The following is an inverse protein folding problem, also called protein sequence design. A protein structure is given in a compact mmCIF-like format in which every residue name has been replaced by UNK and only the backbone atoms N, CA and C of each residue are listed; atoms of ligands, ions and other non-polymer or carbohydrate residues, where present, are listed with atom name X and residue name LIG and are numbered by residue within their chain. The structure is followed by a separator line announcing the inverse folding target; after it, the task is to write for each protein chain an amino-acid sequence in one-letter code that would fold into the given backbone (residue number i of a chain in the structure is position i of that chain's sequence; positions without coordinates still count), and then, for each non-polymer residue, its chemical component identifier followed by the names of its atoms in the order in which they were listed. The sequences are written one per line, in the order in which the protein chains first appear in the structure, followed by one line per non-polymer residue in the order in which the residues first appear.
data_IF_651676778099
#
_entry.id   IF_651676778099
#
_cell.length_a   1.000
_cell.length_b   1.000
_cell.length_c   1.000
_cell.angle_alpha   90.00
_cell.angle_beta   90.00
_cell.angle_gamma   90.00
#
_symmetry.space_group_name_H-M   'P 1'
#
loop_
_entity.id
_entity.type
_entity.pdbx_description
1 polymer ?
#
# COMPACT_ATOMS: atom_id res chain seq x y z
N UNK A 1 41.20 27.72 -68.89
CA UNK A 1 41.42 27.59 -68.22
C UNK A 1 41.13 28.55 -66.99
N UNK A 2 40.50 27.80 -66.22
CA UNK A 2 39.56 28.61 -65.14
C UNK A 2 38.46 27.04 -64.36
N UNK A 3 38.47 26.75 -63.61
CA UNK A 3 37.89 25.40 -62.99
C UNK A 3 38.38 24.01 -62.17
N UNK A 4 39.39 24.54 -61.41
CA UNK A 4 40.09 23.60 -60.34
C UNK A 4 40.05 23.98 -59.08
N UNK A 5 39.54 25.30 -58.94
CA UNK A 5 39.55 25.78 -57.58
C UNK A 5 38.90 25.80 -56.76
N UNK A 6 37.80 25.52 -56.83
CA UNK A 6 36.11 25.43 -55.59
C UNK A 6 35.72 24.20 -55.09
N UNK A 7 35.73 22.89 -55.55
CA UNK A 7 35.58 21.89 -55.11
C UNK A 7 36.23 21.88 -53.49
N UNK A 8 37.39 22.25 -53.48
CA UNK A 8 38.63 21.50 -52.34
C UNK A 8 37.45 22.51 -51.28
N UNK A 9 36.84 23.92 -51.16
CA UNK A 9 36.69 24.75 -50.50
C UNK A 9 35.53 24.07 -49.88
N UNK A 10 34.85 23.51 -50.54
CA UNK A 10 32.71 22.83 -50.22
C UNK A 10 33.30 21.70 -49.49
N UNK A 11 34.36 20.61 -49.79
CA UNK A 11 34.38 19.35 -48.90
C UNK A 11 34.68 19.75 -47.60
N UNK A 12 36.04 20.90 -47.42
CA UNK A 12 36.68 21.01 -46.28
C UNK A 12 35.69 21.87 -44.89
N UNK A 13 34.36 22.41 -45.59
CA UNK A 13 33.29 22.99 -44.72
C UNK A 13 32.06 21.71 -44.59
N UNK A 14 31.81 21.11 -45.34
CA UNK A 14 30.73 19.96 -45.67
C UNK A 14 31.27 18.96 -43.85
N UNK A 15 32.97 18.53 -44.01
CA UNK A 15 33.57 17.78 -43.10
C UNK A 15 33.45 18.26 -41.34
N UNK A 16 33.41 19.52 -41.62
CA UNK A 16 33.74 20.33 -40.31
C UNK A 16 32.19 20.40 -39.14
N UNK A 17 31.57 20.58 -40.10
CA UNK A 17 29.72 20.58 -39.88
C UNK A 17 29.25 19.15 -39.27
N UNK A 18 29.79 18.51 -40.39
CA UNK A 18 28.86 17.21 -40.06
C UNK A 18 30.01 16.52 -38.55
N UNK A 19 31.01 16.60 -38.35
CA UNK A 19 31.13 16.30 -37.24
C UNK A 19 30.95 17.28 -36.09
N UNK A 20 30.53 18.36 -36.07
CA UNK A 20 30.03 19.10 -35.13
C UNK A 20 28.79 18.95 -34.62
N UNK A 21 27.92 18.23 -35.84
CA UNK A 21 26.53 18.05 -35.52
C UNK A 21 26.34 16.84 -34.97
N UNK A 22 27.62 15.49 -35.26
CA UNK A 22 27.70 14.38 -34.83
C UNK A 22 28.41 14.46 -32.96
N UNK A 23 29.53 15.47 -33.12
CA UNK A 23 29.58 15.96 -31.47
C UNK A 23 28.97 15.95 -30.55
N UNK A 24 27.77 16.90 -30.93
CA UNK A 24 26.60 17.62 -30.45
C UNK A 24 25.64 16.94 -30.08
N UNK A 25 25.19 15.71 -31.08
CA UNK A 25 24.17 14.52 -31.56
C UNK A 25 24.88 13.41 -30.07
N UNK A 26 26.22 13.20 -29.78
CA UNK A 26 26.44 12.35 -28.73
C UNK A 26 26.41 13.22 -27.49
N UNK A 27 27.02 14.06 -27.24
CA UNK A 27 26.52 15.25 -25.84
C UNK A 27 24.98 14.71 -25.66
N UNK A 28 24.67 15.07 -26.40
CA UNK A 28 22.73 15.46 -26.24
C UNK A 28 22.36 13.94 -25.91
N UNK A 29 23.22 12.63 -26.47
CA UNK A 29 22.72 11.26 -26.20
C UNK A 29 23.50 10.82 -24.69
N UNK A 30 24.56 11.16 -24.57
CA UNK A 30 25.27 11.03 -23.22
C UNK A 30 24.97 11.54 -21.93
N UNK A 31 23.82 13.20 -22.18
CA UNK A 31 23.13 13.72 -21.61
C UNK A 31 22.11 13.01 -20.93
N UNK A 32 21.24 12.34 -21.92
CA UNK A 32 19.77 11.51 -21.83
C UNK A 32 20.11 10.11 -20.88
N UNK A 33 21.11 10.12 -21.15
CA UNK A 33 21.98 8.75 -20.89
C UNK A 33 22.44 8.95 -19.10
N UNK A 34 22.80 10.15 -19.14
CA UNK A 34 22.70 10.57 -17.66
C UNK A 34 21.88 11.27 -16.83
N UNK A 35 20.57 11.32 -17.21
CA UNK A 35 19.44 11.39 -16.44
C UNK A 35 19.54 10.30 -15.54
N UNK A 36 19.73 11.13 -13.94
CA UNK A 36 19.63 9.49 -12.73
C UNK A 36 17.98 9.08 -13.46
N UNK A 37 18.27 7.99 -13.58
CA UNK A 37 17.04 7.13 -13.09
C UNK A 37 16.97 7.32 -11.60
N UNK A 38 15.82 8.32 -11.21
CA UNK A 38 15.80 8.23 -10.17
C UNK A 38 15.35 6.70 -9.53
N UNK A 39 15.69 5.75 -8.75
CA UNK A 39 15.37 4.90 -8.23
C UNK A 39 13.77 5.35 -8.10
N UNK A 40 13.06 4.33 -8.23
CA UNK A 40 11.93 4.92 -7.40
C UNK A 40 11.23 3.81 -6.61
N UNK A 41 12.34 4.46 -5.68
CA UNK A 41 12.09 4.72 -3.57
C UNK A 41 10.85 3.78 -3.68
N UNK A 42 10.81 1.88 -3.43
CA UNK A 42 9.64 1.82 -3.57
C UNK A 42 8.88 2.12 -2.30
N UNK A 43 7.85 1.92 -2.02
CA UNK A 43 6.74 2.32 -0.63
C UNK A 43 7.87 1.38 0.65
N UNK A 44 7.75 2.41 1.75
CA UNK A 44 8.26 2.14 2.64
C UNK A 44 7.68 0.78 3.07
N UNK A 45 7.82 0.14 3.91
CA UNK A 45 7.57 -0.99 5.21
C UNK A 45 6.45 -0.88 5.37
N UNK A 46 5.63 -1.72 5.57
CA UNK A 46 4.18 -1.73 6.20
C UNK A 46 4.12 -0.95 8.07
N UNK A 47 5.68 -1.19 8.85
CA UNK A 47 5.56 -0.77 10.15
C UNK A 47 5.50 0.73 10.06
N UNK A 48 5.81 1.30 8.35
CA UNK A 48 6.39 2.84 8.11
C UNK A 48 5.26 3.43 8.10
N UNK A 49 3.84 2.42 7.73
CA UNK A 49 2.99 3.27 7.94
C UNK A 49 2.13 3.89 9.30
N UNK A 50 1.95 5.33 8.98
CA UNK A 50 0.52 5.69 10.26
C UNK A 50 -0.79 5.32 9.80
N UNK A 51 -1.47 4.61 10.88
CA UNK A 51 -2.96 4.05 11.01
C UNK A 51 -3.51 5.04 11.63
N UNK A 52 -4.41 5.57 10.93
CA UNK A 52 -5.56 6.45 11.58
C UNK A 52 -6.44 5.58 11.77
N UNK A 53 -7.88 5.28 12.81
CA UNK A 53 -8.99 4.72 12.87
C UNK A 53 -10.32 5.35 13.28
N UNK A 54 -11.36 5.25 12.40
CA UNK A 54 -12.35 5.37 13.06
C UNK A 54 -13.60 4.16 13.42
N UNK A 55 -14.51 4.07 14.49
CA UNK A 55 -15.40 3.36 14.36
C UNK A 55 -16.27 4.41 14.72
N UNK A 56 -17.81 3.51 15.03
CA UNK A 56 -18.65 4.35 15.76
C UNK A 56 -18.99 5.14 16.89
N UNK A 57 -17.82 4.77 18.03
CA UNK A 57 -16.99 5.72 18.97
C UNK A 57 -16.74 7.20 18.86
N UNK A 58 -15.77 6.99 17.53
CA UNK A 58 -15.10 8.05 17.35
C UNK A 58 -15.38 8.89 16.11
N UNK A 59 -17.08 8.55 15.59
CA UNK A 59 -17.98 9.43 14.59
C UNK A 59 -17.97 8.80 13.05
N UNK A 60 -17.64 7.65 13.25
CA UNK A 60 -17.85 7.22 12.02
C UNK A 60 -19.21 6.17 12.02
N UNK A 61 -20.68 6.10 11.26
CA UNK A 61 -22.01 6.03 11.57
C UNK A 61 -22.09 4.71 11.98
N UNK A 62 -21.70 3.91 11.07
CA UNK A 62 -21.71 1.83 11.35
C UNK A 62 -20.09 1.41 11.11
N UNK A 63 -19.71 0.60 11.86
CA UNK A 63 -18.49 0.04 11.90
C UNK A 63 -18.59 -0.80 10.82
N UNK A 64 -19.64 -1.38 10.10
CA UNK A 64 -19.83 -2.00 8.86
C UNK A 64 -19.28 -1.73 7.47
N UNK A 65 -17.75 -1.42 7.32
CA UNK A 65 -17.88 -1.02 5.91
C UNK A 65 -18.11 -2.03 4.84
N UNK A 66 -18.96 -1.50 3.33
CA UNK A 66 -18.89 -2.38 2.16
C UNK A 66 -18.04 -2.24 1.15
N UNK A 67 -18.17 -0.83 1.06
CA UNK A 67 -17.35 -0.39 -0.38
C UNK A 67 -16.90 1.11 0.01
N UNK A 68 -15.80 1.78 -0.69
CA UNK A 68 -15.19 3.11 -0.54
C UNK A 68 -15.11 3.51 -1.49
N UNK A 69 -15.21 4.94 -1.85
CA UNK A 69 -14.93 5.55 -3.81
C UNK A 69 -14.47 7.05 -3.31
N UNK A 70 -14.06 7.68 -3.58
CA UNK A 70 -13.50 9.32 -3.79
C UNK A 70 -14.02 9.45 -5.15
N UNK A 71 -14.70 10.58 -4.80
CA UNK A 71 -15.36 11.11 -6.50
C UNK A 71 -14.25 12.81 -6.54
N UNK A 72 -14.09 13.32 -8.29
CA UNK A 72 -13.14 13.78 -8.06
C UNK A 72 -12.61 15.63 -7.43
N UNK A 73 -14.05 16.03 -6.73
CA UNK A 73 -13.94 16.98 -5.91
C UNK A 73 -12.74 16.68 -4.32
N UNK A 74 -12.70 15.40 -4.39
CA UNK A 74 -11.88 14.43 -3.24
C UNK A 74 -12.46 14.15 -1.93
N UNK A 75 -13.94 14.39 -1.73
CA UNK A 75 -14.80 13.99 -1.07
C UNK A 75 -14.55 12.09 -1.12
N UNK A 76 -14.40 11.43 0.18
CA UNK A 76 -14.83 10.04 0.01
C UNK A 76 -16.04 9.84 0.65
N UNK A 77 -16.60 8.36 -0.22
CA UNK A 77 -17.99 7.68 0.11
C UNK A 77 -17.51 6.57 0.68
N UNK A 78 -18.58 6.23 1.63
CA UNK A 78 -18.44 4.82 2.14
C UNK A 78 -20.40 4.35 1.86
N UNK A 79 -20.01 2.97 1.70
CA UNK A 79 -21.14 2.01 1.96
C UNK A 79 -21.43 1.72 2.83
N UNK A 80 -22.41 1.42 3.79
CA UNK A 80 -22.63 0.71 5.06
C UNK A 80 -24.14 0.28 5.16
N UNK A 81 -24.25 -0.46 6.07
CA UNK A 81 -25.77 -0.83 5.66
C UNK A 81 -26.85 0.35 6.53
N UNK A 82 -26.33 1.34 7.13
CA UNK A 82 -27.22 2.45 8.11
C UNK A 82 -27.16 3.57 6.83
N UNK A 83 -26.66 3.51 5.60
CA UNK A 83 -26.20 4.17 4.77
C UNK A 83 -25.71 4.59 4.06
N UNK A 84 -25.22 5.73 3.13
CA UNK A 84 -24.25 6.04 2.44
C UNK A 84 -23.45 7.22 3.12
N UNK A 85 -22.38 6.94 3.54
CA UNK A 85 -21.80 7.95 4.52
C UNK A 85 -20.24 9.20 3.58
N UNK A 86 -20.77 10.35 3.63
CA UNK A 86 -19.73 11.07 2.85
C UNK A 86 -18.54 11.64 4.09
N UNK A 87 -17.21 11.80 3.25
CA UNK A 87 -16.33 11.85 4.64
C UNK A 87 -15.56 13.24 3.30
N UNK A 88 -15.43 14.48 4.13
CA UNK A 88 -14.81 15.48 3.12
C UNK A 88 -13.61 15.89 4.08
N UNK A 89 -12.69 15.19 4.69
CA UNK A 89 -11.47 15.36 5.24
C UNK A 89 -11.32 15.69 6.63
N UNK A 90 -12.71 16.28 7.29
CA UNK A 90 -12.80 16.37 8.85
C UNK A 90 -14.19 15.85 9.51
N UNK A 91 -15.53 15.73 8.76
CA UNK A 91 -16.42 15.38 9.54
C UNK A 91 -16.93 14.06 8.52
N UNK A 92 -17.94 13.08 8.84
CA UNK A 92 -18.70 11.93 8.37
C UNK A 92 -20.56 13.28 8.13
N UNK A 93 -20.56 13.11 6.77
CA UNK A 93 -21.91 13.42 6.38
C UNK A 93 -23.03 11.57 6.30
N UNK A 94 -24.31 11.40 6.89
CA UNK A 94 -25.16 10.73 6.59
C UNK A 94 -25.86 10.36 5.70
N UNK A 95 -26.13 9.88 4.40
CA UNK A 95 -27.00 9.81 3.59
C UNK A 95 -28.02 8.89 3.67
N UNK A 96 -28.79 8.97 4.16
CA UNK A 96 -30.09 7.76 3.77
C UNK A 96 -31.42 7.92 3.32
N UNK A 97 -32.36 7.26 3.57
CA UNK A 97 -33.71 7.03 2.42
C UNK A 97 -34.68 8.33 3.25
N UNK A 98 -34.77 8.59 4.17
CA UNK A 98 -35.22 9.42 4.89
C UNK A 98 -34.69 11.38 5.09
N UNK A 99 -33.26 11.21 4.94
CA UNK A 99 -32.38 12.90 4.43
C UNK A 99 -32.62 12.95 3.26
N UNK A 100 -32.39 12.03 2.60
CA UNK A 100 -32.11 11.73 0.57
C UNK A 100 -33.28 11.28 0.00
N UNK A 101 -33.96 12.02 -1.01
CA UNK A 101 -35.03 11.21 -1.85
C UNK A 101 -34.17 10.44 -3.11
N UNK A 102 -32.93 10.34 -2.94
CA UNK A 102 -32.47 9.72 -4.36
C UNK A 102 -31.78 7.88 -3.70
N UNK A 103 -31.74 7.91 -2.39
CA UNK A 103 -31.70 6.25 -1.82
C UNK A 103 -33.32 5.93 -1.56
N UNK A 104 -33.47 4.78 -1.73
CA UNK A 104 -34.68 3.65 -1.35
C UNK A 104 -34.42 2.65 -0.29
N UNK A 105 -33.14 2.80 0.26
CA UNK A 105 -32.87 1.39 1.27
C UNK A 105 -31.79 2.28 1.58
N UNK A 106 -31.11 1.84 2.99
CA UNK A 106 -30.17 2.22 3.91
C UNK A 106 -29.40 1.26 3.78
N UNK A 107 -29.22 0.05 2.88
CA UNK A 107 -27.97 -1.08 3.12
C UNK A 107 -27.29 -0.93 1.81
N UNK A 108 -26.56 0.14 1.70
CA UNK A 108 -25.42 0.33 0.23
C UNK A 108 -25.06 -0.63 0.27
N UNK A 109 -25.07 -1.66 -1.22
CA UNK A 109 -24.09 -2.58 -1.66
C UNK A 109 -22.84 -2.33 -1.84
N UNK A 110 -22.72 -1.37 -3.11
CA UNK A 110 -21.26 -0.83 -3.77
C UNK A 110 -21.28 0.19 -4.56
N UNK A 111 -20.67 0.61 -5.01
CA UNK A 111 -19.94 2.08 -4.97
C UNK A 111 -19.33 2.47 -6.17
N UNK A 112 -19.74 2.92 -7.63
CA UNK A 112 -18.49 3.31 -8.38
C UNK A 112 -18.92 5.30 -9.16
N UNK A 113 -17.25 5.36 -8.95
CA UNK A 113 -17.30 6.89 -9.78
C UNK A 113 -17.28 6.45 -11.15
N UNK A 114 -17.71 6.70 -12.17
CA UNK A 114 -18.16 7.31 -13.55
C UNK A 114 -16.91 8.08 -13.82
N UNK A 115 -16.34 8.34 -15.55
CA UNK A 115 -15.58 8.97 -15.41
C UNK A 115 -15.66 10.19 -15.76
N UNK A 116 -17.34 10.93 -15.70
CA UNK A 116 -18.00 12.43 -15.54
C UNK A 116 -17.58 12.70 -14.02
N UNK A 117 -17.12 12.05 -13.52
CA UNK A 117 -17.37 12.00 -11.85
C UNK A 117 -18.62 11.71 -10.85
N UNK A 118 -19.38 11.62 -11.36
CA UNK A 118 -20.64 11.13 -11.20
C UNK A 118 -20.52 9.74 -9.96
N UNK A 119 -21.18 9.53 -9.00
CA UNK A 119 -21.56 8.54 -8.01
C UNK A 119 -22.87 7.58 -8.21
N UNK A 120 -22.57 6.63 -8.92
CA UNK A 120 -23.56 4.90 -8.46
C UNK A 120 -23.39 4.60 -7.10
N UNK A 121 -24.88 4.30 -6.72
CA UNK A 121 -24.85 3.76 -5.76
C UNK A 121 -25.37 3.02 -5.50
N UNK A 122 -25.90 1.02 -5.23
CA UNK A 122 -26.39 -0.05 -5.40
C UNK A 122 -26.87 0.02 -3.82
N UNK A 123 -28.30 -0.65 -3.69
CA UNK A 123 -28.65 -0.89 -2.81
C UNK A 123 -28.56 -2.17 -2.12
N UNK A 124 -29.02 -2.94 -0.80
CA UNK A 124 -29.62 -4.16 -0.66
C UNK A 124 -30.35 -4.94 -1.41
N UNK A 125 -31.84 -4.18 -2.41
CA UNK A 125 -32.77 -4.53 -2.65
C UNK A 125 -32.64 -4.01 -4.16
N UNK A 126 -31.69 -4.43 -4.62
CA UNK A 126 -31.16 -4.06 -6.51
C UNK A 126 -31.75 -3.15 -6.61
N UNK A 127 -31.75 -2.18 -6.00
CA UNK A 127 -31.68 -0.64 -6.71
C UNK A 127 -30.61 0.12 -7.41
N UNK A 128 -30.42 0.86 -8.13
CA UNK A 128 -28.96 1.73 -8.09
C UNK A 128 -29.83 3.27 -8.42
N UNK A 129 -28.79 3.75 -7.62
CA UNK A 129 -28.60 5.48 -7.47
C UNK A 129 -28.05 6.31 -8.22
N UNK A 130 -27.74 7.68 -9.01
CA UNK A 130 -26.18 8.19 -9.54
C UNK A 130 -26.87 9.43 -8.76
N UNK A 131 -25.76 9.81 -8.86
CA UNK A 131 -25.50 11.46 -8.04
C UNK A 131 -24.90 11.94 -8.78
N UNK A 132 -25.18 13.05 -9.56
CA UNK A 132 -24.22 13.80 -11.38
C UNK A 132 -23.20 14.64 -10.20
N UNK A 133 -22.23 15.04 -10.57
CA UNK A 133 -21.43 16.06 -10.48
C UNK A 133 -22.28 17.61 -10.10
N UNK A 134 -23.44 17.60 -10.25
CA UNK A 134 -24.69 18.53 -10.27
C UNK A 134 -25.12 18.73 -8.77
N UNK A 135 -25.08 17.11 -7.83
CA UNK A 135 -25.61 17.01 -6.99
C UNK A 135 -27.21 16.63 -7.02
N UNK A 136 -27.34 16.41 -8.44
CA UNK A 136 -28.60 16.06 -8.43
C UNK A 136 -28.87 14.17 -8.63
N UNK A 137 -29.80 13.59 -8.65
CA UNK A 137 -30.30 12.32 -8.14
C UNK A 137 -31.10 11.60 -9.00
N UNK A 138 -30.59 10.63 -10.14
CA UNK A 138 -31.58 9.79 -10.26
C UNK A 138 -31.66 8.45 -9.13
N UNK A 139 -32.80 7.59 -9.75
CA UNK A 139 -32.99 6.25 -9.32
C UNK A 139 -33.50 4.94 -10.45
N UNK A 140 -32.66 4.52 -10.59
CA UNK A 140 -33.41 2.88 -11.44
C UNK A 140 -34.10 1.97 -10.18
N UNK A 141 -35.31 2.06 -10.13
CA UNK A 141 -35.59 0.59 -8.80
C UNK A 141 -35.56 -0.59 -9.97
N UNK A 142 -35.44 -1.54 -9.04
CA UNK A 142 -35.23 -3.14 -9.33
C UNK A 142 -37.24 -3.37 -9.69
N UNK A 143 -36.80 -4.15 -10.84
CA UNK A 143 -37.95 -4.53 -11.67
C UNK A 143 -38.73 -6.12 -11.63
N UNK A 144 -40.08 -6.17 -11.66
CA UNK A 144 -40.54 -7.54 -11.80
C UNK A 144 -39.59 -8.74 -12.10
N UNK A 145 -39.16 -8.54 -12.91
CA UNK A 145 -37.64 -9.71 -13.73
C UNK A 145 -36.38 -9.22 -13.27
N UNK A 146 -36.26 -8.72 -12.65
CA UNK A 146 -34.59 -8.26 -11.90
C UNK A 146 -34.71 -9.06 -9.93
N UNK A 147 -33.61 -9.68 -10.26
CA UNK A 147 -33.37 -9.82 -8.48
C UNK A 147 -33.36 -8.56 -7.27
N UNK A 148 -34.16 -9.08 -6.51
CA UNK A 148 -34.36 -8.17 -5.54
C UNK A 148 -33.33 -8.45 -3.93
N UNK A 149 -32.52 -8.43 -4.76
CA UNK A 149 -31.12 -8.83 -4.08
C UNK A 149 -29.66 -7.88 -3.76
N UNK A 150 -29.20 -7.76 -2.95
CA UNK A 150 -27.63 -6.52 -2.68
C UNK A 150 -27.02 -7.20 -3.68
N UNK A 151 -26.77 -5.54 -4.88
CA UNK A 151 -25.90 -5.33 -5.54
C UNK A 151 -24.42 -5.22 -5.22
N UNK A 152 -23.70 -6.39 -5.18
CA UNK A 152 -22.65 -6.46 -4.10
C UNK A 152 -20.83 -5.81 -5.43
N UNK A 153 -21.42 -5.71 -6.08
CA UNK A 153 -20.17 -5.11 -7.46
C UNK A 153 -20.97 -3.82 -8.52
N UNK A 154 -20.50 -3.19 -8.91
CA UNK A 154 -20.70 -2.33 -10.43
C UNK A 154 -19.31 -2.17 -11.08
N UNK A 155 -19.27 -1.85 -12.09
CA UNK A 155 -18.34 -1.58 -13.24
C UNK A 155 -18.94 -1.04 -14.22
N UNK A 156 -18.42 -0.13 -15.22
CA UNK A 156 -19.21 0.61 -16.28
C UNK A 156 -18.11 0.16 -17.69
N UNK A 157 -18.83 -0.42 -18.73
CA UNK A 157 -18.22 -0.46 -19.88
C UNK A 157 -18.01 0.61 -20.91
N UNK A 158 -17.23 0.39 -21.68
CA UNK A 158 -16.83 1.92 -22.74
C UNK A 158 -18.13 2.67 -23.49
N UNK A 159 -19.23 1.36 -23.34
CA UNK A 159 -20.55 1.72 -24.11
C UNK A 159 -21.65 2.49 -23.35
N UNK A 160 -20.82 2.70 -21.89
CA UNK A 160 -22.04 3.32 -20.85
C UNK A 160 -23.06 2.15 -19.98
N UNK A 161 -22.47 0.95 -20.48
CA UNK A 161 -23.76 0.04 -19.70
C UNK A 161 -22.64 -0.06 -18.24
N UNK A 162 -23.27 -0.01 -17.42
CA UNK A 162 -23.26 -0.44 -15.79
C UNK A 162 -23.13 -2.00 -15.90
N UNK A 163 -22.51 -2.54 -15.43
CA UNK A 163 -22.65 -3.60 -15.21
C UNK A 163 -22.91 -4.12 -13.78
N UNK A 164 -23.89 -4.68 -13.08
CA UNK A 164 -23.99 -5.29 -11.99
C UNK A 164 -23.63 -6.90 -11.28
N UNK A 165 -23.84 -7.16 -10.28
CA UNK A 165 -23.31 -8.10 -10.11
C UNK A 165 -24.12 -8.32 -8.74
N UNK A 166 -25.51 -9.31 -8.88
CA UNK A 166 -26.10 -9.63 -7.93
C UNK A 166 -25.79 -10.65 -7.09
N UNK A 167 -25.28 -10.79 -5.69
CA UNK A 167 -25.74 -11.48 -4.45
C UNK A 167 -26.17 -12.81 -4.75
N UNK A 168 -25.60 -14.03 -5.08
CA UNK A 168 -25.90 -15.34 -5.59
C UNK A 168 -26.87 -15.26 -6.72
N UNK A 169 -26.77 -14.59 -7.42
CA UNK A 169 -27.72 -14.62 -8.81
C UNK A 169 -27.24 -14.64 -9.86
N UNK A 170 -26.17 -13.84 -10.20
CA UNK A 170 -25.52 -13.64 -11.55
C UNK A 170 -25.44 -12.36 -11.58
N UNK A 171 -25.23 -11.53 -13.38
CA UNK A 171 -24.92 -10.75 -13.67
C UNK A 171 -26.18 -9.87 -14.06
N UNK A 172 -26.42 -8.42 -14.36
CA UNK A 172 -26.85 -7.81 -15.36
C UNK A 172 -26.36 -6.36 -15.56
N UNK A 173 -26.80 -5.62 -16.54
CA UNK A 173 -26.58 -4.10 -16.70
C UNK A 173 -27.76 -3.06 -16.66
N UNK A 174 -27.24 -1.72 -15.91
CA UNK A 174 -28.10 -0.88 -16.21
C UNK A 174 -27.64 0.52 -17.46
N UNK A 175 -28.76 0.52 -18.29
CA UNK A 175 -28.71 1.79 -19.52
C UNK A 175 -29.40 2.64 -18.44
N UNK A 176 -29.03 4.04 -18.68
CA UNK A 176 -29.58 5.15 -18.17
C UNK A 176 -31.15 5.06 -19.17
N UNK A 177 -30.98 5.04 -20.58
CA UNK A 177 -32.50 5.34 -21.26
C UNK A 177 -33.32 4.17 -21.42
N UNK A 178 -32.97 2.74 -20.86
CA UNK A 178 -33.60 2.10 -20.75
C UNK A 178 -34.06 1.05 -19.77
N UNK A 179 -33.48 1.20 -18.61
CA UNK A 179 -33.34 0.64 -17.13
C UNK A 179 -32.29 -0.71 -17.12
N UNK A 180 -33.04 -1.38 -16.27
CA UNK A 180 -31.98 -2.42 -15.63
C UNK A 180 -32.01 -3.69 -16.41
N UNK A 181 -31.17 -4.53 -16.76
CA UNK A 181 -31.26 -5.78 -17.76
C UNK A 181 -30.83 -6.79 -16.71
N UNK A 182 -31.79 -7.85 -16.42
CA UNK A 182 -30.73 -8.83 -15.98
C UNK A 182 -30.60 -10.27 -16.86
N UNK A 183 -29.52 -11.05 -16.58
CA UNK A 183 -29.14 -11.93 -17.70
C UNK A 183 -29.02 -12.88 -16.83
N UNK A 184 -29.65 -14.04 -17.16
CA UNK A 184 -29.73 -15.09 -15.80
C UNK A 184 -28.52 -15.90 -16.30
N UNK A 185 -27.92 -16.57 -15.34
CA UNK A 185 -26.68 -17.19 -16.22
C UNK A 185 -27.19 -18.74 -16.99
N UNK A 186 -26.36 -18.93 -17.87
CA UNK A 186 -26.59 -20.03 -19.08
C UNK A 186 -27.04 -21.34 -18.19
N UNK A 187 -27.83 -22.12 -18.63
CA UNK A 187 -28.39 -23.78 -18.32
C UNK A 187 -27.07 -24.84 -17.85
N UNK A 188 -25.85 -24.22 -18.32
CA UNK A 188 -24.65 -25.07 -17.98
C UNK A 188 -24.11 -24.51 -17.14
N UNK A 189 -24.13 -23.43 -16.62
CA UNK A 189 -23.28 -22.80 -15.02
C UNK A 189 -24.64 -22.98 -14.41
N UNK A 190 -24.25 -23.70 -13.11
CA UNK A 190 -24.63 -23.89 -11.67
C UNK A 190 -25.46 -22.51 -11.33
N UNK A 191 -26.93 -22.59 -11.06
CA UNK A 191 -27.71 -21.54 -10.83
C UNK A 191 -27.37 -21.38 -9.28
N UNK A 192 -26.13 -21.88 -8.50
CA UNK A 192 -25.94 -21.75 -7.18
C UNK A 192 -24.30 -21.00 -7.17
N UNK A 193 -23.90 -20.38 -8.25
CA UNK A 193 -22.75 -19.92 -8.63
C UNK A 193 -22.75 -18.79 -7.57
N UNK A 194 -21.81 -19.19 -6.26
CA UNK A 194 -21.33 -17.61 -5.45
C UNK A 194 -20.69 -17.18 -6.33
N UNK A 195 -20.54 -15.70 -6.77
CA UNK A 195 -19.77 -14.70 -7.34
C UNK A 195 -18.87 -14.22 -6.68
N UNK A 196 -17.68 -13.82 -6.50
CA UNK A 196 -17.25 -13.09 -5.58
C UNK A 196 -16.66 -11.42 -6.08
N UNK A 197 -16.38 -11.42 -7.51
CA UNK A 197 -15.83 -9.98 -8.03
C UNK A 197 -16.44 -9.83 -9.67
N UNK A 198 -17.11 -9.13 -9.87
CA UNK A 198 -16.96 -8.34 -11.25
C UNK A 198 -16.32 -7.53 -12.05
N UNK A 199 -15.26 -7.78 -12.96
CA UNK A 199 -14.37 -6.61 -13.40
C UNK A 199 -14.85 -6.70 -15.37
N UNK A 200 -14.91 -5.32 -15.43
CA UNK A 200 -14.72 -4.90 -17.24
C UNK A 200 -13.89 -4.83 -17.42
N UNK A 201 -12.89 -5.53 -18.49
CA UNK A 201 -11.72 -5.37 -18.71
C UNK A 201 -11.59 -4.13 -20.08
N UNK A 202 -10.68 -4.12 -20.34
CA UNK A 202 -10.05 -3.24 -21.71
C UNK A 202 -10.51 -3.02 -22.79
N UNK A 203 -11.32 -4.65 -23.29
CA UNK A 203 -11.88 -5.07 -24.29
C UNK A 203 -13.56 -5.03 -23.94
N UNK A 204 -13.81 -4.73 -23.03
CA UNK A 204 -15.24 -4.77 -22.98
C UNK A 204 -15.65 -5.59 -22.61
N UNK A 205 -15.24 -6.74 -22.01
CA UNK A 205 -15.15 -8.32 -22.17
C UNK A 205 -15.25 -7.96 -20.12
N UNK A 206 -16.95 -8.91 -19.91
CA UNK A 206 -17.29 -8.99 -18.37
C UNK A 206 -16.76 -10.07 -17.68
N UNK A 207 -15.94 -10.17 -16.69
CA UNK A 207 -15.60 -11.09 -16.38
C UNK A 207 -15.96 -11.57 -15.00
N UNK A 208 -16.18 -12.72 -14.24
CA UNK A 208 -16.60 -12.83 -13.11
C UNK A 208 -15.98 -13.90 -12.53
N UNK A 209 -15.65 -13.44 -11.04
CA UNK A 209 -14.74 -14.66 -10.21
C UNK A 209 -16.07 -15.37 -9.48
N UNK A 210 -15.60 -16.52 -9.41
CA UNK A 210 -16.73 -17.88 -8.43
C UNK A 210 -15.74 -18.43 -7.74
N UNK A 211 -16.80 -19.10 -6.65
CA UNK A 211 -16.34 -19.67 -6.09
C UNK A 211 -15.59 -21.34 -6.44
N UNK A 212 -16.14 -21.72 -7.81
CA UNK A 212 -15.48 -22.95 -8.33
C UNK A 212 -15.13 -22.23 -9.79
N UNK A 213 -14.46 -21.32 -10.09
CA UNK A 213 -13.79 -20.73 -11.18
C UNK A 213 -13.77 -19.33 -11.53
N UNK A 214 -13.75 -19.41 -12.85
CA UNK A 214 -13.44 -17.72 -13.43
C UNK A 214 -14.84 -17.72 -14.62
N UNK A 215 -15.54 -17.06 -14.76
CA UNK A 215 -16.24 -17.06 -16.42
C UNK A 215 -16.25 -15.68 -16.72
N UNK A 216 -16.52 -15.71 -17.77
CA UNK A 216 -16.72 -14.50 -18.97
C UNK A 216 -17.80 -14.53 -19.75
N UNK A 217 -18.11 -13.03 -19.57
CA UNK A 217 -19.03 -12.99 -20.78
C UNK A 217 -18.35 -12.30 -22.04
N UNK A 218 -18.33 -12.50 -23.14
CA UNK A 218 -18.28 -12.13 -24.82
C UNK A 218 -18.91 -11.03 -25.07
N UNK A 219 -18.43 -10.15 -25.94
CA UNK A 219 -19.38 -9.43 -26.94
C UNK A 219 -20.47 -10.19 -27.46
N UNK A 220 -20.39 -11.76 -28.06
CA UNK A 220 -21.65 -11.96 -27.92
C UNK A 220 -22.62 -12.02 -27.17
N UNK A 221 -22.63 -11.73 -25.85
CA UNK A 221 -23.33 -11.75 -24.88
C UNK A 221 -23.39 -12.62 -24.18
N UNK A 222 -22.74 -14.41 -24.37
CA UNK A 222 -23.23 -15.03 -23.89
C UNK A 222 -21.54 -15.36 -22.55
N UNK A 223 -22.73 -15.64 -21.39
CA UNK A 223 -22.07 -15.63 -19.90
C UNK A 223 -21.16 -17.29 -20.45
N UNK A 224 -19.90 -17.87 -20.33
CA UNK A 224 -18.82 -18.68 -20.82
C UNK A 224 -18.14 -18.98 -19.71
N UNK A 225 -17.58 -20.00 -18.91
CA UNK A 225 -16.25 -20.45 -18.27
C UNK A 225 -15.01 -19.71 -18.95
N UNK A 226 -13.91 -19.59 -18.62
CA UNK A 226 -12.98 -18.95 -18.64
C UNK A 226 -12.22 -19.73 -19.95
N UNK A 227 -11.13 -19.55 -20.71
CA UNK A 227 -10.38 -20.38 -21.72
C UNK A 227 -10.02 -21.72 -20.99
N UNK A 228 -10.39 -22.86 -21.70
CA UNK A 228 -9.67 -24.16 -21.36
C UNK A 228 -7.74 -23.94 -20.95
N UNK A 229 -7.50 -23.17 -21.64
CA UNK A 229 -6.11 -23.48 -21.85
C UNK A 229 -5.30 -22.77 -20.51
N UNK A 230 -6.60 -21.55 -19.53
CA UNK A 230 -6.05 -21.37 -18.61
C UNK A 230 -5.94 -21.91 -17.65
N UNK A 231 -6.96 -23.29 -17.49
CA UNK A 231 -7.11 -23.75 -16.45
C UNK A 231 -7.96 -23.55 -14.94
N UNK A 232 -8.97 -22.79 -15.71
CA UNK A 232 -9.69 -21.87 -14.36
C UNK A 232 -10.86 -22.10 -14.60
N UNK A 233 -11.36 -23.12 -15.05
CA UNK A 233 -12.85 -23.99 -15.35
C UNK A 233 -13.40 -24.33 -14.05
N UNK A 234 -14.13 -25.27 -14.29
CA UNK A 234 -14.92 -26.30 -13.08
C UNK A 234 -13.67 -26.93 -12.12
N UNK A 235 -13.99 -26.45 -11.26
CA UNK A 235 -12.79 -27.49 -9.80
C UNK A 235 -11.50 -26.55 -9.79
N UNK A 236 -11.26 -25.23 -10.13
CA UNK A 236 -10.29 -24.62 -9.86
C UNK A 236 -10.35 -23.72 -8.83
N UNK A 237 -11.15 -23.92 -7.90
CA UNK A 237 -11.32 -23.24 -6.63
C UNK A 237 -12.12 -21.90 -6.81
N UNK A 238 -11.62 -20.66 -5.50
CA UNK A 238 -12.29 -19.53 -5.59
C UNK A 238 -11.51 -18.57 -6.61
N UNK A 239 -11.88 -18.05 -7.39
CA UNK A 239 -10.92 -17.07 -8.59
C UNK A 239 -11.75 -15.39 -8.15
N UNK A 240 -10.67 -14.74 -7.82
CA UNK A 240 -11.06 -13.12 -8.23
C UNK A 240 -10.35 -12.34 -9.43
N UNK A 241 -10.96 -11.84 -10.03
CA UNK A 241 -10.31 -10.82 -10.78
C UNK A 241 -10.56 -9.30 -10.62
N UNK A 242 -9.47 -8.68 -11.01
CA UNK A 242 -9.12 -7.87 -10.40
C UNK A 242 -8.39 -6.76 -11.78
N UNK A 243 -8.94 -5.79 -11.85
CA UNK A 243 -8.57 -4.42 -13.43
C UNK A 243 -7.73 -3.51 -12.48
N UNK A 244 -6.25 -3.21 -13.07
CA UNK A 244 -5.63 -2.29 -12.11
C UNK A 244 -5.33 -1.10 -12.59
N UNK A 245 -4.95 -0.06 -12.11
CA UNK A 245 -5.18 1.18 -12.76
C UNK A 245 -4.67 1.35 -14.00
N UNK A 246 -3.69 0.80 -14.19
CA UNK A 246 -3.18 0.62 -15.70
C UNK A 246 -3.83 -0.17 -16.66
N UNK A 247 -5.25 -0.50 -16.38
CA UNK A 247 -5.95 -1.03 -17.07
C UNK A 247 -5.43 -3.16 -17.02
N UNK A 248 -4.62 -3.46 -16.74
CA UNK A 248 -3.63 -4.89 -17.06
C UNK A 248 -5.15 -5.79 -15.84
N UNK A 249 -5.61 -6.68 -16.34
CA UNK A 249 -6.15 -7.73 -15.52
C UNK A 249 -5.28 -9.09 -15.00
N UNK A 250 -5.27 -8.67 -13.31
CA UNK A 250 -5.24 -9.80 -12.33
C UNK A 250 -5.83 -10.91 -11.85
N UNK A 251 -6.06 -11.88 -11.76
CA UNK A 251 -6.52 -13.17 -11.43
C UNK A 251 -5.95 -13.80 -10.40
N UNK A 252 -6.40 -13.86 -9.16
CA UNK A 252 -5.90 -14.93 -8.12
C UNK A 252 -6.64 -16.18 -8.06
N UNK A 253 -6.32 -17.04 -7.92
CA UNK A 253 -6.82 -18.37 -8.31
C UNK A 253 -6.42 -19.08 -7.34
N UNK A 254 -7.06 -20.04 -6.41
CA UNK A 254 -6.21 -20.59 -5.36
C UNK A 254 -5.11 -20.12 -4.38
N UNK A 255 -3.99 -20.23 -4.48
CA UNK A 255 -2.53 -20.11 -4.35
C UNK A 255 -1.73 -19.56 -5.29
N UNK A 256 -2.42 -18.72 -6.19
CA UNK A 256 -1.90 -18.26 -7.65
C UNK A 256 -2.24 -16.98 -7.75
N UNK A 257 -1.44 -15.90 -7.82
CA UNK A 257 -1.58 -14.61 -8.50
C UNK A 257 -1.12 -14.47 -9.64
N UNK A 258 -1.75 -14.54 -11.05
CA UNK A 258 -1.59 -13.99 -12.52
C UNK A 258 -1.80 -12.91 -12.85
N UNK A 259 -1.48 -12.78 -13.55
CA UNK A 259 -1.38 -11.33 -14.48
C UNK A 259 -1.67 -11.67 -15.73
N UNK A 260 -2.72 -11.31 -16.66
CA UNK A 260 -2.70 -11.08 -17.71
C UNK A 260 -2.35 -10.85 -19.37
N UNK A 261 -1.22 -11.26 -19.81
CA UNK A 261 -0.75 -10.22 -20.78
C UNK A 261 -1.28 -11.40 -22.29
N UNK A 262 -1.06 -10.60 -23.47
CA UNK A 262 -1.65 -11.30 -24.81
C UNK A 262 -2.19 -12.72 -24.41
N UNK A 263 -3.27 -12.37 -23.44
CA UNK A 263 -4.86 -13.37 -23.12
C UNK A 263 -3.81 -14.46 -22.66
N UNK A 264 -3.53 -14.72 -22.27
CA UNK A 264 -2.57 -15.76 -22.04
C UNK A 264 -2.03 -15.57 -20.09
N UNK A 265 -2.20 -15.89 -19.01
CA UNK A 265 -1.85 -16.22 -17.67
C UNK A 265 -0.17 -16.25 -17.35
N UNK A 266 0.24 -15.37 -16.67
CA UNK A 266 1.58 -14.77 -16.91
C UNK A 266 1.77 -15.29 -14.80
N UNK A 267 2.19 -15.93 -14.38
CA UNK A 267 2.30 -16.50 -12.84
C UNK A 267 3.23 -15.23 -12.13
N UNK A 268 2.58 -14.33 -10.85
CA UNK A 268 3.68 -13.56 -10.45
C UNK A 268 4.22 -13.72 -9.57
N UNK A 269 3.19 -14.60 -8.43
CA UNK A 269 3.26 -14.83 -7.10
C UNK A 269 2.93 -15.69 -6.53
N UNK A 270 3.10 -16.90 -5.78
CA UNK A 270 2.35 -17.89 -5.11
C UNK A 270 2.23 -17.35 -3.70
N UNK A 271 1.08 -17.73 -3.36
CA UNK A 271 0.04 -16.99 -2.34
C UNK A 271 0.40 -18.11 -0.88
N UNK A 272 0.98 -17.87 0.42
CA UNK A 272 0.71 -18.63 1.66
C UNK A 272 -0.70 -19.42 1.67
N UNK A 273 -0.61 -20.30 1.00
CA UNK A 273 -2.21 -21.10 0.84
C UNK A 273 -3.37 -20.15 0.70
N UNK A 274 -4.15 -21.01 0.58
CA UNK A 274 -5.66 -20.55 -0.13
C UNK A 274 -6.07 -18.92 0.51
N UNK A 275 -6.42 -17.95 0.39
CA UNK A 275 -6.55 -16.58 0.63
C UNK A 275 -8.10 -16.77 0.08
N UNK A 276 -8.90 -16.64 1.38
CA UNK A 276 -10.49 -15.82 0.90
C UNK A 276 -10.83 -14.07 0.50
N UNK A 277 -10.06 -14.00 -0.72
CA UNK A 277 -9.72 -12.61 -0.85
C UNK A 277 -11.55 -11.82 -1.10
N UNK A 278 -11.56 -10.90 -0.79
CA UNK A 278 -13.03 -9.86 -0.23
C UNK A 278 -12.26 -8.43 -1.00
N UNK A 279 -11.17 -8.19 -1.13
CA UNK A 279 -10.75 -6.95 -1.85
C UNK A 279 -9.22 -6.80 -2.47
N UNK A 280 -8.84 -6.35 -3.81
CA UNK A 280 -7.87 -6.18 -4.06
C UNK A 280 -7.38 -4.55 -4.74
N UNK A 281 -6.66 -4.38 -4.21
CA UNK A 281 -6.25 -2.60 -4.84
C UNK A 281 -4.54 -3.00 -5.16
N UNK A 282 -4.27 -2.19 -6.15
CA UNK A 282 -2.60 -1.66 -7.26
C UNK A 282 -2.82 -0.37 -6.56
N UNK A 283 -1.63 -0.16 -5.75
CA UNK A 283 -1.02 1.48 -5.31
C UNK A 283 -0.41 2.11 -6.57
N UNK A 284 -0.36 3.22 -6.48
CA UNK A 284 0.72 4.11 -7.18
C UNK A 284 2.03 3.95 -7.12
N UNK A 285 2.65 3.23 -6.36
CA UNK A 285 4.10 2.36 -6.66
C UNK A 285 3.93 1.09 -7.18
N UNK A 286 2.77 0.66 -7.55
CA UNK A 286 2.64 -0.85 -8.34
C UNK A 286 2.22 -1.91 -7.00
N UNK A 287 2.17 -1.50 -6.00
CA UNK A 287 2.01 -2.79 -4.89
C UNK A 287 0.89 -3.18 -5.16
N UNK A 288 0.43 -4.50 -4.55
CA UNK A 288 -0.30 -5.16 -4.77
C UNK A 288 -0.89 -5.12 -3.28
N UNK A 289 -1.99 -4.78 -2.68
CA UNK A 289 -2.80 -4.81 -1.44
C UNK A 289 -3.67 -5.81 -1.58
N UNK A 290 -4.10 -6.93 -1.12
CA UNK A 290 -5.07 -7.61 -0.48
C UNK A 290 -5.82 -7.88 0.68
N UNK A 291 -7.10 -7.50 0.20
CA UNK A 291 -8.05 -7.91 1.75
C UNK A 291 -8.55 -9.55 1.98
N UNK A 292 -8.62 -10.03 2.88
CA UNK A 292 -9.35 -11.66 2.97
C UNK A 292 -10.27 -11.11 4.21
N UNK A 293 -11.19 -12.42 4.36
CA UNK A 293 -11.78 -12.63 5.16
C UNK A 293 -11.31 -13.00 6.11
N UNK A 294 -10.06 -13.83 6.74
CA UNK A 294 -9.92 -13.92 8.21
C UNK A 294 -8.29 -13.68 8.45
N UNK A 295 -7.74 -13.09 7.14
CA UNK A 295 -6.10 -13.02 7.51
C UNK A 295 -5.63 -11.53 7.65
N UNK A 296 -6.66 -10.81 7.97
CA UNK A 296 -7.09 -9.28 7.45
C UNK A 296 -5.92 -8.48 6.06
N UNK A 297 -5.22 -7.51 5.90
CA UNK A 297 -4.94 -6.78 5.03
C UNK A 297 -3.17 -7.27 4.74
N UNK A 298 -2.58 -8.22 3.31
CA UNK A 298 -2.01 -8.47 3.12
C UNK A 298 -1.22 -7.27 2.02
N UNK A 299 0.28 -7.17 2.08
CA UNK A 299 0.59 -6.56 0.45
C UNK A 299 1.83 -6.97 0.14
N UNK A 300 1.66 -7.19 -1.08
CA UNK A 300 2.98 -7.57 -2.17
C UNK A 300 3.72 -6.61 -2.53
N UNK A 301 4.84 -6.23 -2.14
CA UNK A 301 6.08 -5.51 -2.61
C UNK A 301 6.87 -6.18 -2.98
N UNK A 302 8.02 -4.80 -3.80
CA UNK A 302 9.53 -5.14 -4.17
C UNK A 302 10.11 -6.37 -3.00
N UNK A 303 9.41 -6.22 -1.37
CA UNK A 303 10.48 -6.24 -0.38
C UNK A 303 9.91 -7.87 0.24
N UNK A 304 8.53 -8.34 -1.16
CA UNK A 304 7.69 -9.52 -0.95
C UNK A 304 6.21 -9.46 0.04
N UNK A 305 6.00 -10.42 0.23
CA UNK A 305 4.81 -10.52 0.92
C UNK A 305 4.86 -10.13 2.62
N UNK A 306 4.18 -8.58 2.52
CA UNK A 306 4.33 -8.62 3.89
C UNK A 306 2.50 -8.68 4.81
N UNK A 307 2.87 -8.93 5.79
CA UNK A 307 1.43 -8.54 6.51
C UNK A 307 1.47 -7.45 7.23
N UNK A 308 0.37 -6.75 7.77
CA UNK A 308 0.08 -6.11 8.73
C UNK A 308 0.01 -6.18 10.41
N UNK A 309 1.21 -5.51 10.91
CA UNK A 309 1.91 -6.52 12.00
C UNK A 309 -0.11 -6.77 12.90
N UNK A 310 0.24 -7.40 14.20
CA UNK A 310 -0.63 -8.08 14.78
C UNK A 310 -1.04 -6.98 16.00
N UNK A 311 -0.06 -5.97 16.28
CA UNK A 311 -0.73 -4.81 17.47
C UNK A 311 -1.29 -3.62 16.62
N UNK A 312 -1.81 -3.58 15.55
CA UNK A 312 -2.55 -2.94 14.85
C UNK A 312 -3.75 -3.61 14.40
N UNK A 313 -4.01 -4.24 14.84
CA UNK A 313 -5.10 -5.27 14.89
C UNK A 313 -6.03 -4.22 14.32
N UNK A 314 -6.47 -4.67 12.90
CA UNK A 314 -7.80 -5.01 12.19
C UNK A 314 -9.04 -5.56 13.01
N UNK A 315 -10.14 -4.75 14.03
CA UNK A 315 -11.21 -5.86 14.33
C UNK A 315 -11.51 -6.91 14.00
N UNK A 316 -11.69 -7.65 14.11
CA UNK A 316 -12.37 -9.04 13.69
C UNK A 316 -11.55 -9.10 12.49
N UNK A 317 -10.58 -9.18 11.81
CA UNK A 317 -9.48 -9.81 10.59
C UNK A 317 -10.43 -9.94 9.17
N UNK A 318 -11.49 -9.60 9.05
CA UNK A 318 -12.09 -9.43 7.72
C UNK A 318 -11.75 -7.66 7.23
N UNK A 319 -11.07 -7.97 6.21
CA UNK A 319 -10.86 -6.70 5.53
C UNK A 319 -12.50 -6.83 4.39
N UNK A 320 -13.34 -5.45 3.82
CA UNK A 320 -14.28 -5.93 3.17
C UNK A 320 -13.64 -5.00 1.40
N UNK A 321 -13.14 -3.36 1.64
CA UNK A 321 -12.87 -2.93 0.27
C UNK A 321 -11.43 -2.35 1.03
N UNK A 322 -10.89 -1.91 0.03
CA UNK A 322 -9.64 -1.04 -0.15
C UNK A 322 -9.67 0.29 -0.88
N UNK A 323 -9.31 0.70 -0.66
CA UNK A 323 -9.15 2.07 -1.54
C UNK A 323 -7.79 3.33 -1.52
N UNK A 324 -6.94 3.82 -2.83
CA UNK A 324 -6.26 4.48 -2.62
C UNK A 324 -6.92 5.97 -2.84
N UNK A 325 -6.66 6.94 -2.09
CA UNK A 325 -7.15 7.95 -2.11
C UNK A 325 -6.13 8.95 -3.34
N UNK A 326 -6.49 9.98 -3.65
CA UNK A 326 -5.74 11.04 -4.48
C UNK A 326 -4.41 11.98 -3.55
N UNK A 327 -4.26 11.81 -2.15
CA UNK A 327 -2.79 11.93 -1.81
C UNK A 327 -1.98 10.58 -1.10
N UNK A 328 -2.58 9.42 -1.88
CA UNK A 328 -1.96 8.36 -1.52
C UNK A 328 -1.98 7.30 -0.35
N UNK A 329 -3.31 7.66 0.31
CA UNK A 329 -3.04 7.05 1.65
C UNK A 329 -4.18 6.02 0.80
N UNK A 330 -4.06 4.59 1.73
CA UNK A 330 -4.79 3.32 1.78
C UNK A 330 -5.88 3.04 2.76
N UNK A 331 -6.90 3.27 2.44
CA UNK A 331 -7.76 3.09 2.79
C UNK A 331 -8.53 1.86 3.15
N UNK A 332 -8.76 1.30 4.43
CA UNK A 332 -9.56 0.04 4.24
C UNK A 332 -10.14 -0.18 5.75
N UNK A 333 -11.83 -0.36 4.55
CA UNK A 333 -12.87 -0.88 5.30
C UNK A 333 -13.03 -2.11 5.92
N UNK A 334 -13.63 -2.33 7.17
CA UNK A 334 -13.46 -3.75 7.64
C UNK A 334 -14.22 -3.34 8.43
N UNK A 335 -14.60 -5.15 9.30
CA UNK A 335 -15.72 -5.53 10.14
C UNK A 335 -15.92 -4.43 11.38
N UNK A 336 -14.72 -4.24 11.85
CA UNK A 336 -14.28 -3.18 12.80
C UNK A 336 -14.36 -1.80 12.67
N UNK A 337 -14.45 -1.17 11.48
CA UNK A 337 -14.38 0.27 11.25
C UNK A 337 -13.79 0.59 9.82
N UNK A 338 -13.06 1.81 10.38
CA UNK A 338 -12.25 2.28 8.94
C UNK A 338 -11.03 2.96 8.99
N UNK A 339 -10.40 2.23 8.39
CA UNK A 339 -8.53 2.44 8.78
C UNK A 339 -8.38 3.24 7.40
N UNK A 340 -7.28 4.32 7.56
CA UNK A 340 -6.35 4.77 6.79
C UNK A 340 -5.02 4.59 7.21
N UNK A 341 -4.50 4.24 6.30
CA UNK A 341 -2.74 3.91 6.31
C UNK A 341 -2.16 4.99 5.75
N UNK A 342 -1.24 5.59 5.47
CA UNK A 342 0.02 7.17 5.19
C UNK A 342 1.33 6.66 5.44
N UNK A 343 1.53 6.71 4.47
CA UNK A 343 3.10 6.75 4.53
C UNK A 343 3.68 7.92 5.57
N UNK A 344 4.78 7.43 5.94
CA UNK A 344 5.37 8.28 7.22
C UNK A 344 7.25 8.40 6.69
N UNK A 345 7.20 9.90 6.90
CA UNK A 345 8.47 10.43 6.58
C UNK A 345 9.46 9.51 8.10
N UNK A 346 8.50 8.99 8.82
CA UNK A 346 9.33 8.81 10.19
C UNK A 346 9.46 7.23 10.63
N UNK A 347 9.92 6.88 10.40
CA UNK A 347 10.08 5.22 11.24
C UNK A 347 10.34 5.10 12.82
N UNK A 348 9.43 4.72 13.13
CA UNK A 348 9.47 4.41 14.54
C UNK A 348 10.03 3.32 15.45
N UNK A 349 11.02 3.18 16.06
CA UNK A 349 11.63 1.70 16.67
C UNK A 349 11.53 1.99 18.20
N UNK A 350 10.90 0.55 18.53
CA UNK A 350 10.77 0.38 20.25
C UNK A 350 11.23 -1.13 19.79
N UNK A 351 11.27 -1.58 21.42
CA UNK A 351 11.54 -3.10 21.93
C UNK A 351 10.90 -3.51 21.05
N UNK A 352 9.67 -3.74 20.28
CA UNK A 352 10.03 -4.72 19.15
C UNK A 352 10.44 -4.66 18.07
N UNK A 353 11.50 -4.12 17.99
CA UNK A 353 12.13 -3.55 17.09
C UNK A 353 13.59 -4.70 17.14
N UNK A 354 13.84 -4.55 18.19
CA UNK A 354 15.04 -5.53 19.04
C UNK A 354 15.68 -3.93 19.55
N UNK A 355 15.39 -3.27 20.20
CA UNK A 355 16.27 -1.97 21.06
C UNK A 355 15.80 -2.61 22.96
N UNK A 356 17.20 -2.62 23.37
CA UNK A 356 16.52 -3.29 24.54
C UNK A 356 16.04 -1.59 25.56
N UNK A 357 15.29 -0.94 25.21
CA UNK A 357 14.61 0.06 26.21
C UNK A 357 13.84 0.99 24.82
N UNK A 358 12.84 1.33 25.31
CA UNK A 358 12.05 2.47 24.18
C UNK A 358 12.43 3.70 24.87
N UNK A 359 13.24 4.22 25.92
CA UNK A 359 13.72 5.24 26.42
C UNK A 359 14.89 5.40 25.83
N UNK A 360 14.85 6.09 24.73
CA UNK A 360 16.57 6.48 24.18
C UNK A 360 17.36 7.55 24.52
N UNK A 361 18.16 7.91 24.35
CA UNK A 361 18.93 8.98 25.23
C UNK A 361 19.41 9.56 24.49
N UNK A 362 20.47 8.68 23.57
CA UNK A 362 21.45 9.29 22.49
C UNK A 362 21.51 8.58 21.36
N UNK A 363 21.50 8.61 19.75
CA UNK A 363 22.26 8.11 18.54
C UNK A 363 23.14 8.88 18.05
N UNK A 364 23.86 7.29 17.35
CA UNK A 364 25.22 7.79 17.01
C UNK A 364 25.33 6.98 15.70
N UNK A 365 25.70 7.69 14.42
CA UNK A 365 26.08 6.90 13.62
C UNK A 365 27.74 7.04 13.31
N UNK A 366 28.47 5.80 13.13
CA UNK A 366 29.76 5.87 13.15
C UNK A 366 30.24 5.93 11.44
N UNK A 367 31.65 6.09 11.39
CA UNK A 367 32.39 6.32 10.18
C UNK A 367 32.06 4.62 8.89
N UNK A 368 31.38 3.77 9.79
CA UNK A 368 30.98 3.20 8.65
C UNK A 368 29.50 2.72 8.43
N UNK A 369 28.97 4.34 8.55
CA UNK A 369 27.24 4.29 8.72
C UNK A 369 26.34 3.18 9.24
N UNK A 370 27.13 2.74 10.88
CA UNK A 370 26.10 1.93 11.65
C UNK A 370 25.62 2.69 12.66
N UNK A 371 24.16 3.10 12.58
CA UNK A 371 23.51 3.21 13.50
C UNK A 371 23.78 2.37 15.15
N UNK A 372 23.92 3.78 16.38
CA UNK A 372 24.01 3.02 17.42
C UNK A 372 23.10 3.72 18.14
N UNK A 373 22.43 2.89 19.02
CA UNK A 373 21.34 3.65 20.29
C UNK A 373 21.45 3.63 21.48
N UNK A 374 21.53 4.37 22.23
CA UNK A 374 21.67 4.27 23.89
C UNK A 374 20.50 4.79 24.26
N UNK A 375 20.67 3.82 25.15
CA UNK A 375 18.85 3.92 25.67
C UNK A 375 19.03 3.08 27.57
N UNK A 376 18.66 3.48 28.55
CA UNK A 376 17.87 3.38 30.02
C UNK A 376 18.43 1.82 30.18
N UNK A 377 18.34 1.06 29.56
CA UNK A 377 18.34 -0.34 29.47
C UNK A 377 19.90 -0.94 28.58
N UNK A 378 20.08 -0.31 27.77
CA UNK A 378 21.52 -0.86 27.27
C UNK A 378 21.86 0.14 26.08
N UNK A 379 23.08 -0.26 25.46
CA UNK A 379 23.35 -0.63 24.00
C UNK A 379 23.03 -1.12 23.06
N UNK A 380 22.39 -0.50 21.51
CA UNK A 380 21.81 -1.23 20.35
C UNK A 380 22.67 -0.99 19.18
N UNK A 381 22.86 -1.94 18.24
CA UNK A 381 23.42 -1.68 16.98
C UNK A 381 22.35 -2.21 16.35
N UNK A 382 22.23 -1.53 14.70
CA UNK A 382 21.21 -1.63 14.14
C UNK A 382 21.91 -2.14 12.99
N UNK A 383 21.19 -3.87 12.71
CA UNK A 383 21.28 -4.91 11.82
C UNK A 383 21.42 -4.48 9.99
N UNK A 384 21.52 -5.00 9.55
CA UNK A 384 21.19 -4.87 8.06
C UNK A 384 19.78 -5.15 7.51
N UNK A 385 18.99 -5.58 8.25
CA UNK A 385 17.53 -5.74 8.23
C UNK A 385 16.82 -4.87 8.69
N UNK A 386 17.63 -3.88 9.16
CA UNK A 386 17.19 -2.46 9.73
C UNK A 386 16.34 -3.00 11.46
N UNK A 387 16.81 -3.79 11.84
CA UNK A 387 16.25 -4.36 13.81
C UNK A 387 17.54 -3.75 13.96
N UNK A 388 17.25 -3.92 15.67
CA UNK A 388 18.06 -3.60 16.63
C UNK A 388 18.89 -4.95 17.38
N UNK A 389 20.33 -5.05 17.54
CA UNK A 389 20.78 -6.09 18.24
C UNK A 389 21.52 -5.45 19.22
N UNK A 390 20.75 -5.56 20.64
CA UNK A 390 21.39 -5.86 21.91
C UNK A 390 23.09 -5.97 22.01
N UNK A 391 23.77 -4.62 22.67
CA UNK A 391 25.35 -4.97 22.62
C UNK A 391 25.47 -5.74 24.26
N UNK A 392 26.32 -6.69 24.37
CA UNK A 392 26.37 -7.25 25.34
C UNK A 392 27.16 -6.95 26.26
N UNK A 393 26.78 -5.38 27.07
CA UNK A 393 27.61 -5.12 27.84
C UNK A 393 26.92 -5.13 28.90
N UNK A 394 27.87 -5.40 30.33
CA UNK A 394 27.07 -5.52 31.86
C UNK A 394 28.15 -4.78 32.60
N UNK A 395 27.16 -4.19 33.51
CA UNK A 395 27.53 -3.47 34.86
C UNK A 395 28.42 -4.32 35.89
N UNK A 396 28.88 -3.96 37.17
CA UNK A 396 29.67 -4.85 37.71
C UNK A 396 28.47 -5.60 38.49
N UNK A 397 27.23 -5.38 38.38
CA UNK A 397 25.81 -6.31 38.72
C UNK A 397 25.32 -7.02 37.78
N UNK A 398 26.42 -7.28 36.69
CA UNK A 398 25.85 -8.07 35.73
C UNK A 398 24.28 -7.46 34.88
N UNK A 399 23.59 -6.46 35.16
CA UNK A 399 22.93 -5.65 34.45
C UNK A 399 23.27 -4.88 33.27
N UNK A 400 22.70 -4.66 32.01
CA UNK A 400 22.91 -4.02 31.32
C UNK A 400 22.89 -2.14 31.22
N UNK A 401 24.16 -1.77 31.17
CA UNK A 401 24.32 -0.22 31.66
C UNK A 401 23.78 0.74 31.03
N UNK A 402 22.66 1.61 31.91
CA UNK A 402 22.17 3.22 31.36
C UNK A 402 22.85 4.12 30.50
N UNK A 403 22.97 3.95 29.07
CA UNK A 403 23.83 4.51 28.30
C UNK A 403 23.23 5.90 28.28
N UNK A 404 24.22 7.02 28.05
CA UNK A 404 23.83 8.51 28.18
C UNK A 404 24.39 9.14 26.60
N UNK A 405 25.90 8.62 26.57
CA UNK A 405 26.62 9.50 25.26
C UNK A 405 27.50 8.33 24.48
N UNK A 406 27.65 8.82 23.39
CA UNK A 406 28.39 8.05 22.33
C UNK A 406 29.41 9.07 21.86
N UNK A 407 30.23 8.11 21.82
CA UNK A 407 31.78 8.67 20.43
C UNK A 407 32.67 7.86 19.98
N UNK A 408 33.39 8.17 18.54
CA UNK A 408 34.39 7.02 18.06
C UNK A 408 35.89 8.08 18.26
N UNK A 409 36.90 7.32 18.49
CA UNK A 409 37.61 7.50 18.19
C UNK A 409 38.49 7.25 17.09
N UNK A 410 39.83 8.31 16.90
CA UNK A 410 40.04 8.15 15.56
C UNK A 410 40.57 6.54 15.27
N UNK A 411 40.77 6.31 16.46
CA UNK A 411 40.71 4.52 16.04
C UNK A 411 40.42 3.57 15.71
N UNK A 412 38.87 3.78 15.75
CA UNK A 412 37.83 3.91 15.06
C UNK A 412 36.30 2.93 16.72
N UNK A 413 37.69 3.17 17.75
CA UNK A 413 36.84 2.58 18.66
C UNK A 413 35.56 3.15 19.39
N UNK A 414 34.49 2.64 19.69
CA UNK A 414 33.25 3.29 19.99
C UNK A 414 33.67 3.61 21.51
N UNK A 415 33.14 4.74 21.97
CA UNK A 415 33.01 5.24 23.40
C UNK A 415 31.42 5.53 24.14
N UNK A 416 31.46 4.80 25.11
CA UNK A 416 30.10 4.51 25.44
C UNK A 416 30.16 5.24 27.01
N UNK A 417 29.31 6.46 27.42
CA UNK A 417 29.46 6.88 28.01
C UNK A 417 28.23 6.08 29.18
N UNK A 418 28.30 6.25 30.38
CA UNK A 418 27.09 5.72 31.19
C UNK A 418 26.73 6.69 32.53
N UNK A 419 25.46 5.95 32.73
CA UNK A 419 25.46 6.40 34.25
C UNK A 419 25.33 5.52 35.51
N UNK A 420 26.23 5.78 36.00
CA UNK A 420 27.01 5.14 37.54
C UNK A 420 28.05 4.47 37.11
N UNK A 421 27.84 3.96 35.60
CA UNK A 421 28.99 2.69 35.39
C UNK A 421 30.54 3.51 34.71
N UNK A 422 30.78 4.66 34.33
CA UNK A 422 31.82 5.09 33.58
C UNK A 422 31.48 5.48 32.13
N UNK A 423 32.97 4.79 31.77
CA UNK A 423 32.78 4.61 30.41
C UNK A 423 33.33 3.35 29.81
N UNK A 424 32.54 3.30 29.33
CA UNK A 424 33.23 1.34 28.10
C UNK A 424 33.80 2.22 26.72
N UNK A 425 34.97 1.24 26.36
CA UNK A 425 35.79 1.36 25.27
C UNK A 425 35.33 -0.03 24.62
N UNK A 426 34.69 0.09 23.29
CA UNK A 426 34.83 -1.05 22.54
C UNK A 426 35.56 -0.87 21.08
N UNK A 427 35.96 -2.19 20.75
CA UNK A 427 36.66 -1.74 19.74
C UNK A 427 35.74 -1.89 18.24
N UNK A 428 36.21 -1.70 17.28
CA UNK A 428 35.09 -1.95 15.32
C UNK A 428 34.43 -3.14 15.37
N UNK A 429 34.90 -4.32 16.08
CA UNK A 429 33.95 -5.79 16.10
C UNK A 429 32.94 -5.35 17.32
N UNK A 430 32.84 -4.46 17.63
CA UNK A 430 31.99 -4.48 19.16
C UNK A 430 32.06 -4.95 20.44
N UNK A 431 33.52 -5.64 20.47
CA UNK A 431 33.96 -6.43 21.66
C UNK A 431 34.43 -5.16 22.67
N UNK A 432 34.08 -5.53 23.77
CA UNK A 432 34.33 -4.80 24.91
C UNK A 432 36.28 -4.94 25.37
N UNK A 433 36.80 -3.33 25.00
CA UNK A 433 37.72 -3.77 25.06
C UNK A 433 38.30 -3.09 26.79
N UNK A 434 37.98 -2.09 27.24
CA UNK A 434 38.10 -1.83 28.70
C UNK A 434 36.73 -1.20 28.92
N UNK A 435 36.42 -1.09 30.44
CA UNK A 435 35.36 -0.31 31.43
C UNK A 435 36.41 0.58 31.98
N UNK A 436 36.95 1.70 31.99
CA UNK A 436 37.02 3.23 32.66
C UNK A 436 35.57 3.51 34.18
N UNK A 437 36.44 2.88 35.33
CA UNK A 437 35.38 3.75 36.42
C UNK A 437 35.94 4.03 37.50
N UNK A 438 35.33 4.35 38.59
CA UNK A 438 36.34 5.10 39.97
C UNK A 438 37.64 4.16 40.08
N UNK A 439 37.70 2.98 39.88
CA UNK A 439 38.70 2.84 40.24
C UNK A 439 40.00 2.78 39.43
N UNK A 440 39.53 3.23 38.36
CA UNK A 440 40.74 3.51 36.79
C UNK A 440 40.93 5.22 37.36
N UNK A 441 40.66 5.77 38.08
CA UNK A 441 40.81 7.15 38.82
C UNK A 441 39.80 8.06 38.35
N UNK A 442 38.73 7.59 37.52
CA UNK A 442 37.44 8.61 37.21
C UNK A 442 36.91 9.29 38.39
N UNK A 443 36.90 10.56 38.27
CA UNK A 443 35.95 11.39 39.38
C UNK A 443 34.39 10.93 39.33
N UNK A 444 33.56 10.30 38.76
CA UNK A 444 32.48 9.96 38.67
C UNK A 444 32.16 8.99 37.63
N UNK A 445 30.75 8.26 37.91
CA UNK A 445 30.21 7.55 36.83
C UNK A 445 29.11 7.83 35.90
N UNK A 446 29.17 8.99 35.91
CA UNK A 446 27.64 9.96 35.38
C UNK A 446 28.69 10.54 33.76
N UNK A 447 28.45 9.98 32.98
CA UNK A 447 29.27 10.13 31.71
C UNK A 447 28.22 10.83 31.32
N UNK A 448 28.19 12.45 30.73
CA UNK A 448 26.34 13.20 30.29
C UNK A 448 27.30 13.19 28.72
N UNK A 449 28.71 13.23 28.51
CA UNK A 449 28.73 14.04 27.08
C UNK A 449 30.19 13.39 26.78
N UNK A 450 30.86 12.89 25.94
CA UNK A 450 31.95 12.33 25.49
C UNK A 450 32.22 13.09 24.28
N UNK A 451 33.54 14.23 23.77
CA UNK A 451 34.24 14.40 22.55
C UNK A 451 35.49 13.85 22.64
N UNK A 452 35.48 13.78 21.18
CA UNK A 452 36.91 13.48 20.80
C UNK A 452 37.37 14.40 19.92
N UNK A 453 38.69 14.92 20.68
CA UNK A 453 39.94 15.91 19.74
C UNK A 453 40.45 15.33 18.73
N UNK A 454 39.97 15.85 16.87
CA UNK A 454 40.65 15.25 15.64
C UNK A 454 42.24 15.32 16.40
N UNK A 455 42.71 16.18 16.72
CA UNK A 455 44.27 16.82 16.63
C UNK A 455 44.87 16.04 17.56
N UNK A 456 44.44 15.56 18.97
CA UNK A 456 44.90 14.76 20.27
C UNK A 456 44.55 13.99 20.68
N UNK A 457 45.17 12.78 20.80
CA UNK A 457 44.70 11.51 21.87
C UNK A 457 43.19 12.24 22.88
N UNK A 458 42.31 11.19 22.91
CA UNK A 458 40.73 11.45 23.60
C UNK A 458 41.15 11.94 25.32
N UNK A 459 41.08 13.41 24.84
CA UNK A 459 40.30 14.11 26.09
C UNK A 459 38.89 13.80 26.68
N UNK A 460 38.54 13.12 27.83
CA UNK A 460 36.95 12.82 28.53
C UNK A 460 36.98 14.45 28.98
N UNK A 461 36.04 15.45 28.73
CA UNK A 461 35.41 16.57 28.86
C UNK A 461 34.18 15.82 29.68
N UNK A 462 34.54 15.74 31.29
CA UNK A 462 33.71 15.32 31.91
C UNK A 462 33.01 17.13 31.78
N UNK A 463 31.23 17.09 32.20
CA UNK A 463 30.66 18.08 32.15
C UNK A 463 30.62 18.64 33.69
N UNK A 464 31.71 20.09 33.84
CA UNK A 464 31.23 20.88 35.26
C UNK A 464 30.08 20.84 35.85
N UNK A 465 29.80 20.07 36.95
CA UNK A 465 28.17 20.62 37.32
C UNK A 465 28.16 21.97 37.73
N UNK A 466 27.52 22.80 37.18
CA UNK A 466 27.63 23.83 38.04
C UNK A 466 25.99 23.90 38.89
N UNK A 467 26.82 23.44 40.06
CA UNK A 467 25.39 23.64 41.29
C UNK A 467 24.59 24.87 41.25
#
# INVERSE_FOLDING_TARGET
MAGQGDIGRWVERCGSDIGRWLRQGLLWLLLALALPVAAQEGAPPLRDYAIDVWTSRNGLPHNSLRDIAQTPEGHLWFATWEGLVRYNGLDFTVFDRSTRPGLRDNGIGALFVDRQGGLWISDSRGNVSHRGNDGQWRVWEHQADTPQVLIQSMQMDSQGRLWLLYEGKGIGYLMPDTGIVYQAPAADLPMAMSFTKLVVDAQDRVWAGTLDGLVLRDNDGVLKRAPAAWGLGAGSGLSWPYRAPDGALWIVAGERLYRVEDDQLVLMHRLPGQLHLTSMLQDRHGDLWLGTENQGLLRISAHGLERLPAGLNLPGGRVVSLREDAEGSIWVGANGGLYRLRETLFSSYTERDGLSGDYVRTVFEDRDRQLWVGSASGLDLQTADGRFRAMPLHNRGGKAPSVLSLAQGPDGDLWVGTFGDGVYRLGPDGRLRHNYAAADGMPGGNIRAISVDPVSYTHLTLPTICS
#
